data_IF_472195037963
#
_entry.id   IF_472195037963
#
_cell.length_a   1.000
_cell.length_b   1.000
_cell.length_c   1.000
_cell.angle_alpha   90.00
_cell.angle_beta   90.00
_cell.angle_gamma   90.00
#
_symmetry.space_group_name_H-M   'P 1'
#
loop_
_entity.id
_entity.type
_entity.pdbx_description
1 polymer ?
#
# COMPACT_ATOMS: atom_id res chain seq x y z
N UNK A 1 27.18 30.32 -11.53
CA UNK A 1 26.40 29.80 -12.18
C UNK A 1 25.16 29.50 -12.13
N UNK A 2 24.33 30.12 -12.16
CA UNK A 2 22.63 29.85 -12.01
C UNK A 2 22.14 28.27 -12.53
N UNK A 3 21.84 27.24 -11.58
CA UNK A 3 20.51 26.40 -11.92
C UNK A 3 19.51 27.45 -12.24
N UNK A 4 18.88 27.36 -13.31
CA UNK A 4 17.58 27.40 -14.17
C UNK A 4 16.94 26.11 -13.23
N UNK A 5 15.87 27.06 -12.29
CA UNK A 5 14.64 25.76 -11.71
C UNK A 5 13.74 26.16 -13.27
N UNK A 6 13.73 24.57 -13.79
CA UNK A 6 12.90 24.60 -14.63
C UNK A 6 11.38 24.39 -14.27
N UNK A 7 10.20 25.31 -14.68
CA UNK A 7 9.03 25.11 -13.58
C UNK A 7 8.11 23.87 -14.48
N UNK A 8 8.69 23.53 -15.42
CA UNK A 8 8.10 22.54 -15.95
C UNK A 8 7.69 20.80 -15.33
N UNK A 9 9.31 20.45 -14.66
CA UNK A 9 9.43 19.77 -13.87
C UNK A 9 8.92 19.85 -12.38
N UNK A 10 8.78 20.83 -12.20
CA UNK A 10 7.89 20.75 -10.75
C UNK A 10 5.93 20.08 -10.41
N UNK A 11 5.61 19.42 -11.54
CA UNK A 11 4.28 19.23 -11.77
C UNK A 11 3.90 17.42 -11.77
N UNK A 12 4.93 16.88 -12.13
CA UNK A 12 4.92 15.62 -12.39
C UNK A 12 4.76 14.42 -11.31
N UNK A 13 4.85 14.89 -10.18
CA UNK A 13 5.14 14.03 -8.69
C UNK A 13 4.13 13.03 -8.53
N UNK A 14 2.97 13.47 -9.19
CA UNK A 14 1.56 12.46 -9.32
C UNK A 14 1.84 11.80 -10.62
N UNK A 15 2.25 10.51 -10.77
CA UNK A 15 2.27 9.68 -11.95
C UNK A 15 2.31 8.42 -12.00
N UNK A 16 1.37 7.64 -12.61
CA UNK A 16 1.54 6.27 -12.50
C UNK A 16 2.11 5.94 -13.87
N UNK A 17 3.35 4.52 -13.80
CA UNK A 17 4.03 4.36 -14.68
C UNK A 17 3.76 2.91 -14.97
N UNK A 18 4.15 2.07 -16.51
CA UNK A 18 3.95 0.90 -16.58
C UNK A 18 2.58 0.47 -17.07
N UNK A 19 2.28 -0.57 -17.57
CA UNK A 19 1.31 -1.17 -18.47
C UNK A 19 0.14 -1.30 -17.65
N UNK A 20 0.74 -2.57 -16.68
CA UNK A 20 -0.20 -3.09 -15.76
C UNK A 20 -0.70 -1.94 -14.64
N UNK A 21 0.10 -1.04 -14.04
CA UNK A 21 -0.27 -0.05 -12.93
C UNK A 21 -1.23 0.96 -13.94
N UNK A 22 -1.28 1.14 -15.22
CA UNK A 22 -2.02 2.13 -16.02
C UNK A 22 -3.26 1.46 -16.47
N UNK A 23 -3.79 0.22 -16.33
CA UNK A 23 -4.79 -0.59 -16.31
C UNK A 23 -5.35 -0.49 -15.27
N UNK A 24 -4.78 -0.48 -14.23
CA UNK A 24 -5.49 -1.07 -13.10
C UNK A 24 -5.92 0.25 -12.60
N UNK A 25 -5.01 1.27 -12.70
CA UNK A 25 -5.44 2.78 -12.51
C UNK A 25 -7.00 3.22 -13.27
N UNK A 26 -7.00 2.56 -14.64
CA UNK A 26 -8.50 2.80 -15.74
C UNK A 26 -9.22 1.71 -15.12
N UNK A 27 -9.24 0.80 -14.26
CA UNK A 27 -10.12 -0.48 -13.82
C UNK A 27 -10.64 0.32 -12.45
N UNK A 28 -10.03 1.04 -11.74
CA UNK A 28 -10.38 1.47 -10.56
C UNK A 28 -11.51 2.63 -10.82
N UNK A 29 -11.14 3.02 -11.55
CA UNK A 29 -12.45 4.57 -11.82
C UNK A 29 -11.76 5.68 -11.08
N UNK A 30 -10.32 5.98 -10.74
CA UNK A 30 -9.73 6.79 -9.97
C UNK A 30 -9.31 7.94 -11.45
N UNK A 31 -9.40 8.99 -11.14
CA UNK A 31 -9.21 10.60 -11.78
C UNK A 31 -7.88 10.58 -12.79
N UNK A 32 -7.65 10.59 -14.00
CA UNK A 32 -6.88 11.14 -14.36
C UNK A 32 -6.83 11.88 -15.57
N UNK A 33 -5.89 13.02 -15.07
CA UNK A 33 -5.51 13.96 -16.05
C UNK A 33 -5.30 14.05 -17.26
N UNK A 34 -4.41 13.17 -17.35
CA UNK A 34 -3.79 12.91 -19.05
C UNK A 34 -2.91 11.22 -18.92
N UNK A 35 -2.83 10.49 -19.99
CA UNK A 35 -1.51 9.63 -20.41
C UNK A 35 -1.03 9.91 -21.57
N UNK A 36 0.27 9.87 -21.40
CA UNK A 36 1.00 9.64 -22.71
C UNK A 36 1.72 8.53 -22.91
N UNK A 37 1.74 7.90 -24.40
CA UNK A 37 2.22 6.80 -24.92
C UNK A 37 3.09 6.83 -25.52
N UNK A 38 4.50 6.44 -25.81
CA UNK A 38 5.75 6.34 -26.47
C UNK A 38 5.20 5.80 -28.51
N UNK A 39 5.59 6.75 -29.46
CA UNK A 39 4.92 6.57 -30.39
C UNK A 39 5.32 5.23 -31.34
N UNK A 40 5.09 4.37 -31.55
CA UNK A 40 5.52 3.24 -32.46
C UNK A 40 5.06 1.81 -31.55
N UNK A 41 4.26 2.04 -30.23
CA UNK A 41 3.96 0.84 -29.59
C UNK A 41 2.90 0.55 -29.09
N UNK A 42 2.45 0.04 -30.39
CA UNK A 42 1.00 -0.32 -30.45
C UNK A 42 0.66 -1.81 -30.38
N UNK A 43 1.15 -2.25 -29.38
CA UNK A 43 1.22 -4.13 -28.91
C UNK A 43 -0.25 -3.92 -27.66
N UNK A 44 -0.90 -5.13 -27.81
CA UNK A 44 -1.61 -5.74 -27.25
C UNK A 44 -1.86 -4.76 -25.96
N UNK A 45 -1.54 -4.68 -24.95
CA UNK A 45 -1.65 -4.31 -23.80
C UNK A 45 -1.56 -2.28 -24.01
N UNK A 46 -1.15 -2.04 -24.70
CA UNK A 46 -1.30 0.18 -25.41
C UNK A 46 -2.60 0.09 -25.68
N UNK A 47 -2.71 -1.14 -26.79
CA UNK A 47 -4.05 -1.19 -27.23
C UNK A 47 -5.30 -1.23 -26.37
N UNK A 48 -5.41 -2.18 -25.39
CA UNK A 48 -6.35 -1.98 -24.02
C UNK A 48 -6.32 -0.84 -23.60
N UNK A 49 -4.83 0.14 -23.11
CA UNK A 49 -5.29 1.33 -22.31
C UNK A 49 -5.78 2.13 -23.21
N UNK A 50 -5.33 2.34 -24.59
CA UNK A 50 -5.93 3.38 -25.39
C UNK A 50 -7.34 2.95 -25.45
N UNK A 51 -8.36 1.78 -25.72
CA UNK A 51 -9.59 1.33 -25.57
C UNK A 51 -10.48 2.19 -24.42
N UNK A 52 -9.78 1.41 -23.34
CA UNK A 52 -10.65 2.18 -22.02
C UNK A 52 -10.27 3.52 -21.99
N UNK A 53 -9.06 4.22 -22.33
CA UNK A 53 -8.86 5.55 -22.01
C UNK A 53 -9.91 6.82 -23.01
N UNK A 54 -10.11 6.16 -24.16
CA UNK A 54 -11.14 6.18 -24.95
C UNK A 54 -13.04 6.22 -24.14
N UNK A 55 -12.92 5.01 -23.66
CA UNK A 55 -14.19 4.69 -22.85
C UNK A 55 -14.02 6.04 -21.85
N UNK A 56 -13.30 5.94 -21.21
CA UNK A 56 -12.95 6.90 -19.68
C UNK A 56 -13.14 8.39 -20.32
N UNK A 57 -13.26 8.74 -21.75
CA UNK A 57 -12.81 9.96 -22.02
C UNK A 57 -11.82 10.88 -21.75
N UNK A 58 -10.34 9.69 -21.19
CA UNK A 58 -9.50 10.29 -21.13
C UNK A 58 -8.05 10.84 -22.07
N UNK A 59 -7.77 12.03 -22.00
CA UNK A 59 -6.94 12.56 -23.09
C UNK A 59 -5.50 11.21 -23.35
N UNK A 60 -5.53 11.06 -24.57
CA UNK A 60 -4.23 10.25 -24.64
C UNK A 60 -3.48 10.85 -25.64
N UNK A 61 -2.03 10.92 -25.07
CA UNK A 61 -1.18 12.07 -26.25
C UNK A 61 -0.08 11.13 -26.23
N UNK A 62 -0.11 10.79 -27.70
CA UNK A 62 1.41 10.26 -28.24
C UNK A 62 2.60 11.07 -28.32
N UNK A 63 3.75 10.67 -27.72
CA UNK A 63 4.99 11.38 -27.59
C UNK A 63 6.24 10.37 -28.16
N UNK A 64 7.37 11.49 -28.43
CA UNK A 64 8.24 10.68 -28.98
C UNK A 64 9.15 9.68 -27.72
N UNK A 65 9.80 8.45 -27.98
CA UNK A 65 10.38 7.99 -26.81
C UNK A 65 11.26 8.81 -25.89
N UNK A 66 11.93 9.33 -26.32
CA UNK A 66 13.11 10.67 -25.78
C UNK A 66 12.28 11.47 -24.97
N UNK A 67 11.41 11.91 -25.23
CA UNK A 67 10.31 12.95 -24.30
C UNK A 67 9.75 12.09 -23.03
N UNK A 68 8.68 10.88 -23.43
CA UNK A 68 8.52 9.99 -22.20
C UNK A 68 9.48 9.12 -21.04
N UNK A 69 11.10 9.09 -21.18
CA UNK A 69 12.25 8.80 -20.98
C UNK A 69 12.60 10.12 -20.04
N UNK A 70 12.45 11.59 -20.54
CA UNK A 70 12.73 12.91 -20.12
C UNK A 70 11.21 12.95 -18.70
N UNK A 71 10.54 12.42 -19.15
CA UNK A 71 9.04 12.25 -18.24
C UNK A 71 8.89 11.64 -16.97
N UNK A 72 9.71 10.18 -17.36
CA UNK A 72 9.55 8.86 -16.24
C UNK A 72 10.52 9.61 -14.98
N UNK A 73 9.51 9.03 -14.45
CA UNK A 73 10.75 8.85 -13.20
C UNK A 73 11.22 7.48 -12.53
N UNK A 74 11.20 6.60 -13.38
CA UNK A 74 11.60 4.97 -13.66
C UNK A 74 12.07 5.16 -15.02
N UNK A 75 13.39 4.15 -14.71
CA UNK A 75 13.92 3.29 -16.11
C UNK A 75 12.84 2.46 -16.33
N UNK A 76 11.74 1.83 -15.99
CA UNK A 76 10.68 1.01 -16.41
C UNK A 76 9.72 1.32 -16.82
N UNK A 77 9.00 2.25 -17.42
CA UNK A 77 7.89 2.92 -17.88
C UNK A 77 7.04 1.85 -18.68
N UNK A 78 7.67 1.42 -19.45
CA UNK A 78 6.84 0.06 -20.34
C UNK A 78 6.41 0.91 -22.20
N UNK A 79 6.74 2.35 -21.86
CA UNK A 79 6.06 3.20 -23.29
C UNK A 79 4.72 3.48 -22.67
N UNK A 80 4.24 3.91 -21.26
CA UNK A 80 2.99 4.23 -20.95
C UNK A 80 3.36 5.30 -19.26
N UNK A 81 2.67 6.66 -19.35
CA UNK A 81 2.73 7.07 -18.32
C UNK A 81 1.58 7.82 -17.69
N UNK A 82 0.76 7.82 -16.98
CA UNK A 82 -0.75 8.42 -16.90
C UNK A 82 -0.55 9.91 -15.51
N UNK A 83 -0.37 10.73 -15.80
CA UNK A 83 -0.32 11.85 -14.81
C UNK A 83 -2.04 11.72 -14.11
N UNK A 84 -1.96 11.71 -12.76
CA UNK A 84 -2.98 11.56 -12.19
C UNK A 84 -3.14 12.52 -11.08
N UNK A 85 -4.12 13.18 -10.39
CA UNK A 85 -4.47 13.83 -9.08
C UNK A 85 -3.74 13.16 -7.92
N UNK A 86 -3.16 13.96 -7.24
CA UNK A 86 -2.92 13.62 -5.50
C UNK A 86 -3.44 12.44 -5.15
N UNK A 87 -3.08 11.12 -4.79
CA UNK A 87 -3.78 10.25 -4.04
C UNK A 87 -4.49 10.82 -2.87
N UNK A 88 -5.70 10.11 -2.80
CA UNK A 88 -6.73 10.61 -1.65
C UNK A 88 -6.42 9.42 -0.37
N UNK A 89 -6.12 9.96 0.72
CA UNK A 89 -6.72 9.19 1.59
C UNK A 89 -8.01 9.03 2.35
N UNK A 90 -8.56 7.93 2.75
CA UNK A 90 -9.53 7.63 3.06
C UNK A 90 -9.35 8.14 4.91
N UNK A 91 -10.71 8.15 5.61
CA UNK A 91 -10.58 7.45 7.06
C UNK A 91 -10.70 6.52 7.75
N UNK A 92 -10.64 6.42 8.56
CA UNK A 92 -10.41 4.82 9.70
C UNK A 92 -11.77 4.30 9.71
N UNK A 93 -12.67 5.17 9.46
CA UNK A 93 -14.28 4.91 9.32
C UNK A 93 -14.55 3.89 7.90
N UNK A 94 -13.73 4.82 7.02
CA UNK A 94 -14.27 4.38 5.71
C UNK A 94 -13.17 2.61 5.81
N UNK A 95 -12.22 2.30 6.35
CA UNK A 95 -11.88 1.03 6.23
C UNK A 95 -12.75 0.56 7.30
N UNK A 96 -13.53 0.82 8.26
CA UNK A 96 -14.12 -0.48 9.39
C UNK A 96 -15.40 -0.56 8.24
N UNK A 97 -16.20 0.35 7.03
CA UNK A 97 -17.21 0.44 6.98
C UNK A 97 -16.91 -0.45 5.42
N UNK A 98 -15.17 -0.31 5.52
CA UNK A 98 -15.40 -1.83 4.15
C UNK A 98 -15.56 -3.12 4.29
N UNK A 99 -15.27 -3.33 5.41
CA UNK A 99 -15.50 -4.29 6.36
C UNK A 99 -16.94 -4.79 6.61
N UNK A 100 -17.42 -3.94 6.89
CA UNK A 100 -19.11 -4.47 6.98
C UNK A 100 -19.78 -4.37 6.06
N UNK A 101 -19.60 -3.67 4.84
CA UNK A 101 -19.92 -4.18 3.28
C UNK A 101 -19.79 -5.74 2.80
N UNK A 102 -18.81 -6.15 3.15
CA UNK A 102 -18.23 -7.07 2.84
C UNK A 102 -18.70 -8.51 3.83
N UNK A 103 -19.67 -8.08 4.99
CA UNK A 103 -19.61 -8.59 5.65
C UNK A 103 -18.96 -9.95 6.69
N UNK A 104 -18.13 -9.58 6.42
CA UNK A 104 -16.26 -9.47 7.18
C UNK A 104 -15.68 -9.12 8.59
N UNK A 105 -15.27 -9.65 9.39
CA UNK A 105 -14.43 -8.83 10.16
C UNK A 105 -13.32 -8.05 10.25
N UNK A 106 -13.19 -6.91 10.56
CA UNK A 106 -11.97 -5.77 9.86
C UNK A 106 -10.90 -6.61 9.84
N UNK A 107 -9.99 -6.10 9.09
CA UNK A 107 -8.72 -6.97 8.92
C UNK A 107 -7.80 -5.63 8.69
N UNK A 108 -7.23 -5.10 9.30
CA UNK A 108 -6.13 -3.89 9.12
C UNK A 108 -4.67 -3.98 9.08
N UNK A 109 -3.91 -3.22 8.72
CA UNK A 109 -2.60 -3.32 8.75
C UNK A 109 -2.05 -1.67 9.44
N UNK A 110 -1.75 -1.63 10.39
CA UNK A 110 -0.81 -0.08 10.85
C UNK A 110 0.27 -0.08 10.99
N UNK A 111 0.74 0.42 10.32
CA UNK A 111 2.56 0.73 10.35
C UNK A 111 2.77 1.91 11.06
N UNK A 112 3.85 1.43 11.43
CA UNK A 112 4.91 2.47 12.45
C UNK A 112 6.41 2.46 12.19
N UNK A 113 6.22 3.75 11.45
CA UNK A 113 7.45 4.37 10.97
C UNK A 113 8.11 3.75 9.44
N UNK A 114 7.19 3.07 9.21
CA UNK A 114 7.68 3.09 7.47
C UNK A 114 7.79 4.23 6.39
N UNK A 115 8.99 4.45 6.49
CA UNK A 115 9.49 5.20 5.27
C UNK A 115 10.06 5.13 3.92
N UNK A 116 10.91 3.66 3.52
CA UNK A 116 11.18 2.98 2.57
C UNK A 116 9.78 3.54 1.42
N UNK A 117 10.01 3.84 0.57
CA UNK A 117 8.44 3.76 -0.67
C UNK A 117 8.37 2.41 -1.89
N UNK A 118 9.58 1.26 -1.30
CA UNK A 118 9.44 -0.19 -1.60
C UNK A 118 8.87 -0.73 -0.70
N UNK A 119 9.46 -0.84 0.71
CA UNK A 119 8.25 -1.39 1.44
C UNK A 119 6.57 -1.02 1.49
N UNK A 120 6.49 0.09 1.45
CA UNK A 120 4.83 0.42 1.41
C UNK A 120 4.28 0.17 0.55
N UNK A 121 5.23 -0.27 -1.02
CA UNK A 121 4.16 -0.53 -1.89
C UNK A 121 4.12 -2.07 -2.14
N UNK A 122 5.63 -2.86 -1.62
CA UNK A 122 5.67 -4.45 -1.52
C UNK A 122 4.37 -4.74 -0.24
N UNK A 123 4.06 -4.11 0.92
CA UNK A 123 2.76 -4.31 2.14
C UNK A 123 1.87 -3.70 1.36
N UNK A 124 1.42 -2.41 0.40
CA UNK A 124 -0.02 -2.71 -0.32
C UNK A 124 -0.46 -3.46 -0.92
N UNK A 125 0.25 -4.14 -1.94
CA UNK A 125 0.22 -5.49 -2.65
C UNK A 125 0.31 -6.38 -2.01
N UNK A 126 1.05 -6.99 -0.72
CA UNK A 126 0.47 -7.94 0.22
C UNK A 126 -0.50 -7.62 0.63
N UNK A 127 -0.70 -6.66 1.30
CA UNK A 127 -2.34 -6.02 2.10
C UNK A 127 -3.43 -6.66 0.60
N UNK A 128 -3.33 -6.34 -0.16
CA UNK A 128 -4.64 -5.80 -1.15
C UNK A 128 -4.48 -7.56 -1.23
N UNK A 129 -3.81 -8.64 -1.94
CA UNK A 129 -4.06 -9.98 -1.99
C UNK A 129 -4.31 -10.70 -0.86
N UNK A 130 -4.64 -10.12 0.33
CA UNK A 130 -4.56 -10.86 1.59
C UNK A 130 -5.93 -10.39 2.12
N UNK A 131 -6.52 -9.97 1.35
CA UNK A 131 -8.05 -9.41 1.45
C UNK A 131 -7.87 -8.41 2.53
N UNK A 132 -7.10 -7.35 3.17
CA UNK A 132 -6.77 -6.27 4.30
C UNK A 132 -8.19 -5.51 3.72
N UNK A 133 -8.45 -5.45 4.69
CA UNK A 133 -9.68 -4.49 4.52
C UNK A 133 -8.90 -2.48 4.30
N UNK A 134 -8.07 -2.14 4.67
CA UNK A 134 -7.54 -1.00 4.95
C UNK A 134 -5.57 -1.13 5.85
N UNK A 135 -5.26 -0.25 5.31
CA UNK A 135 -4.02 0.02 6.32
C UNK A 135 -3.84 1.30 6.24
N UNK A 136 -3.12 1.82 7.64
CA UNK A 136 -3.21 2.99 8.48
C UNK A 136 -1.77 3.54 8.58
N UNK A 137 -1.40 4.43 8.25
CA UNK A 137 -0.17 5.28 8.22
C UNK A 137 0.43 6.50 9.03
N UNK A 138 1.06 7.04 9.46
CA UNK A 138 1.28 8.15 10.53
C UNK A 138 1.35 9.33 9.38
N UNK A 139 0.95 10.69 9.70
CA UNK A 139 1.26 11.82 8.92
C UNK A 139 2.70 12.17 8.94
N UNK A 140 3.79 11.53 10.04
CA UNK A 140 5.05 12.00 9.94
C UNK A 140 5.49 10.46 10.18
N UNK A 141 7.20 10.41 9.55
CA UNK A 141 7.79 9.52 9.87
C UNK A 141 7.60 8.30 8.79
N UNK A 142 6.42 8.76 8.08
CA UNK A 142 6.33 7.57 6.80
C UNK A 142 6.52 7.66 5.64
N UNK A 143 6.18 7.21 4.53
CA UNK A 143 6.74 7.26 3.31
C UNK A 143 4.71 7.15 2.83
N UNK A 144 4.91 8.75 1.93
CA UNK A 144 3.37 8.85 1.21
C UNK A 144 3.49 7.75 0.00
N UNK A 145 1.91 7.55 0.01
CA UNK A 145 1.68 7.12 -1.58
C UNK A 145 2.28 8.20 -2.80
N UNK A 146 3.26 7.86 -3.36
CA UNK A 146 3.92 8.41 -4.72
C UNK A 146 3.93 7.27 -5.74
N UNK A 147 4.56 7.64 -6.84
CA UNK A 147 4.66 6.97 -7.77
C UNK A 147 5.90 5.88 -7.89
N UNK A 148 6.67 5.61 -6.98
CA UNK A 148 7.48 3.94 -6.77
C UNK A 148 6.73 3.59 -5.57
N UNK A 149 5.52 4.09 -4.87
CA UNK A 149 4.82 3.31 -4.26
C UNK A 149 3.70 2.76 -5.07
N UNK A 150 3.28 3.37 -6.47
CA UNK A 150 1.93 3.05 -6.85
C UNK A 150 2.99 1.76 -7.83
N UNK A 151 4.32 2.33 -7.99
CA UNK A 151 5.09 0.97 -9.27
C UNK A 151 5.39 -0.18 -8.36
N UNK A 152 5.82 -0.42 -7.07
CA UNK A 152 5.93 -1.08 -6.25
C UNK A 152 4.83 -2.03 -6.49
N UNK A 153 3.20 -1.37 -5.43
CA UNK A 153 2.44 -1.97 -5.79
C UNK A 153 1.68 -2.55 -7.11
N UNK A 154 2.01 -2.17 -7.73
CA UNK A 154 1.62 -2.96 -9.47
C UNK A 154 0.21 -3.29 -9.56
N UNK A 155 -0.25 -1.82 -9.07
CA UNK A 155 -1.82 -1.12 -9.01
C UNK A 155 -2.61 -1.67 -7.88
N UNK A 156 -1.97 -2.29 -6.66
CA UNK A 156 -2.94 -2.81 -5.55
C UNK A 156 -2.96 -1.30 -4.93
N UNK A 157 -2.42 0.10 -5.14
CA UNK A 157 -2.90 0.68 -4.26
C UNK A 157 -4.26 1.47 -4.99
N UNK A 158 -4.74 0.70 -6.20
CA UNK A 158 -5.96 1.50 -6.52
C UNK A 158 -7.14 0.84 -6.24
N UNK A 159 -6.94 -0.16 -4.76
CA UNK A 159 -7.99 -1.11 -4.64
C UNK A 159 -7.75 -0.96 -2.96
N UNK A 160 -7.12 -0.38 -2.83
CA UNK A 160 -6.31 -0.62 -1.47
C UNK A 160 -6.78 1.08 -0.62
N UNK A 161 -8.05 0.43 0.51
CA UNK A 161 -8.34 1.91 1.36
C UNK A 161 -7.05 2.23 2.26
N UNK A 162 -6.21 3.18 2.03
CA UNK A 162 -5.28 4.03 3.03
C UNK A 162 -5.33 5.09 3.48
N UNK A 163 -5.47 4.83 5.17
CA UNK A 163 -6.12 6.10 5.66
C UNK A 163 -4.57 6.88 6.48
N UNK A 164 -4.63 8.13 6.62
CA UNK A 164 -3.99 8.55 6.98
C UNK A 164 -3.94 9.43 8.68
N UNK A 165 -3.04 9.31 9.18
CA UNK A 165 -3.37 9.42 10.80
C UNK A 165 -2.60 10.81 11.85
N UNK A 166 -2.98 11.57 12.67
CA UNK A 166 -2.10 12.09 13.48
C UNK A 166 -1.30 11.56 14.21
N UNK A 167 -1.78 10.63 15.19
CA UNK A 167 -1.56 10.01 16.05
C UNK A 167 -1.79 8.23 16.21
N UNK A 168 -1.16 7.22 15.95
CA UNK A 168 -0.90 5.60 15.85
C UNK A 168 -1.37 5.41 17.11
N UNK A 169 -1.04 5.66 17.97
CA UNK A 169 -1.75 5.58 19.95
C UNK A 169 -3.06 5.95 20.01
N UNK A 170 -3.77 7.10 19.39
CA UNK A 170 -5.17 7.42 19.57
C UNK A 170 -5.93 6.29 18.63
N UNK A 171 -5.05 6.06 17.50
CA UNK A 171 -6.19 5.31 16.79
C UNK A 171 -6.23 3.79 17.31
N UNK A 172 -5.49 3.27 17.67
CA UNK A 172 -5.35 2.38 18.53
C UNK A 172 -6.71 2.02 19.31
N UNK A 173 -6.13 3.22 20.17
CA UNK A 173 -7.34 3.47 21.31
C UNK A 173 -8.89 3.40 20.59
N UNK A 174 -8.75 4.25 19.41
CA UNK A 174 -9.78 4.04 18.92
C UNK A 174 -10.64 2.71 17.92
N UNK A 175 -9.77 1.97 17.47
CA UNK A 175 -10.25 1.05 17.12
C UNK A 175 -10.60 -0.12 17.82
N UNK A 176 -9.93 -0.26 18.98
CA UNK A 176 -10.00 -0.77 20.21
C UNK A 176 -11.72 -0.81 21.13
N UNK A 177 -12.30 0.76 21.01
CA UNK A 177 -13.10 0.94 21.29
C UNK A 177 -14.36 0.36 19.92
N UNK A 178 -13.89 0.31 18.91
CA UNK A 178 -14.82 -0.79 17.89
C UNK A 178 -14.59 -1.79 18.35
N UNK A 179 -14.07 -2.63 18.96
CA UNK A 179 -13.91 -4.11 18.97
C UNK A 179 -13.10 -4.58 18.14
N UNK A 180 -12.02 -3.66 17.76
CA UNK A 180 -10.87 -4.21 16.78
C UNK A 180 -9.80 -4.72 17.93
N UNK A 181 -9.11 -5.71 17.74
CA UNK A 181 -7.74 -6.69 18.82
C UNK A 181 -6.37 -6.01 17.87
N UNK A 182 -5.79 -5.36 18.79
CA UNK A 182 -4.50 -5.19 18.15
C UNK A 182 -3.33 -6.00 18.35
N UNK A 183 -2.78 -6.47 17.37
CA UNK A 183 -1.45 -7.39 17.67
C UNK A 183 -0.46 -6.75 16.80
N UNK A 184 0.91 -6.80 17.97
CA UNK A 184 1.44 -6.02 17.59
C UNK A 184 2.67 -7.18 17.05
N UNK A 185 3.93 -6.68 15.97
CA UNK A 185 5.05 -7.73 15.98
C UNK A 185 6.47 -6.66 16.24
N UNK A 186 6.72 -8.00 17.47
CA UNK A 186 8.03 -7.31 17.89
C UNK A 186 8.84 -8.80 18.68
N UNK A 187 9.89 -8.51 18.62
CA UNK A 187 11.08 -9.48 18.64
C UNK A 187 10.56 -10.02 20.43
N UNK A 188 10.62 -8.59 21.21
CA UNK A 188 9.94 -8.52 22.51
C UNK A 188 9.23 -9.45 23.00
N UNK A 189 8.93 -10.73 22.71
CA UNK A 189 7.66 -11.03 23.55
C UNK A 189 8.19 -12.67 23.29
N UNK A 190 7.40 -13.60 23.63
CA UNK A 190 7.80 -15.13 24.25
C UNK A 190 6.81 -15.65 23.27
N UNK A 191 5.75 -15.18 22.50
CA UNK A 191 4.61 -15.80 21.83
C UNK A 191 4.88 -15.53 20.19
N UNK A 192 4.64 -16.94 19.49
CA UNK A 192 5.29 -16.81 18.12
C UNK A 192 3.71 -16.68 17.67
N UNK A 193 4.05 -15.49 16.49
CA UNK A 193 2.76 -15.55 15.79
C UNK A 193 2.13 -16.91 14.83
N UNK A 194 2.31 -18.08 14.85
CA UNK A 194 1.34 -18.80 14.78
C UNK A 194 1.07 -19.60 15.83
N UNK A 195 1.11 -18.95 16.96
CA UNK A 195 0.73 -20.04 18.03
C UNK A 195 -0.57 -19.10 18.93
N UNK A 196 -1.04 -17.31 18.31
CA UNK A 196 -1.75 -17.02 18.39
C UNK A 196 -2.54 -17.28 17.93
N UNK A 197 -4.37 -16.39 18.34
CA UNK A 197 -5.47 -16.72 17.28
C UNK A 197 -5.42 -14.89 16.66
N UNK A 198 -5.02 -15.55 15.29
CA UNK A 198 -5.03 -13.95 14.51
C UNK A 198 -6.42 -13.79 13.53
N UNK A 199 -7.11 -14.72 14.07
CA UNK A 199 -8.96 -14.44 13.42
C UNK A 199 -9.30 -13.08 14.19
N UNK A 200 -11.03 -12.60 13.54
CA UNK A 200 -11.71 -11.58 13.86
C UNK A 200 -11.33 -10.57 13.64
N UNK A 201 -11.90 -9.91 14.37
CA UNK A 201 -11.75 -8.25 14.14
C UNK A 201 -10.09 -7.96 14.82
N UNK A 202 -9.26 -7.29 13.50
CA UNK A 202 -8.01 -7.59 14.33
C UNK A 202 -7.15 -6.45 13.12
N UNK A 203 -6.17 -5.95 14.09
CA UNK A 203 -5.49 -4.88 13.07
C UNK A 203 -3.98 -5.37 13.53
N UNK A 204 -3.05 -5.62 12.48
CA UNK A 204 -1.19 -6.15 12.95
C UNK A 204 -0.95 -4.79 12.49
N UNK A 205 -0.03 -4.41 13.73
CA UNK A 205 1.13 -2.92 13.56
C UNK A 205 2.18 -3.73 13.14
N UNK A 206 3.10 -2.88 11.98
CA UNK A 206 4.27 -3.51 11.70
C UNK A 206 4.90 -2.22 12.16
N UNK A 207 5.97 -2.76 12.53
CA UNK A 207 7.43 -1.63 13.11
C UNK A 207 7.96 -1.29 12.30
N UNK A 208 9.21 0.04 12.00
CA UNK A 208 10.39 0.31 11.06
C UNK A 208 11.03 -0.25 11.01
N UNK A 209 12.51 -0.95 10.27
CA UNK A 209 13.03 -1.57 9.83
C UNK A 209 14.05 -0.72 10.94
N UNK A 210 14.66 -1.84 11.81
CA UNK A 210 15.65 -1.29 12.38
C UNK A 210 15.17 -0.78 13.93
N UNK A 211 13.90 0.23 14.16
CA UNK A 211 13.70 0.34 15.33
C UNK A 211 12.47 -0.05 15.92
N UNK A 212 11.89 -1.10 15.21
CA UNK A 212 10.93 -1.52 15.17
C UNK A 212 9.38 -0.66 15.75
N UNK A 213 8.69 -0.98 16.15
CA UNK A 213 7.89 -0.23 16.78
C UNK A 213 7.87 0.50 17.94
N UNK A 214 7.40 1.94 18.44
CA UNK A 214 8.08 2.60 19.01
C UNK A 214 7.45 2.04 20.38
N UNK A 215 8.14 2.33 21.33
CA UNK A 215 7.70 1.87 22.91
C UNK A 215 6.09 2.11 23.41
N UNK A 216 5.55 3.24 22.96
CA UNK A 216 4.42 3.63 23.45
C UNK A 216 2.92 2.64 22.48
N UNK A 217 3.70 2.52 21.26
CA UNK A 217 2.99 1.83 20.47
C UNK A 217 2.69 0.22 20.86
N UNK A 218 3.84 -0.29 21.52
CA UNK A 218 3.62 -1.52 21.88
C UNK A 218 2.99 -1.73 23.01
N UNK A 219 2.92 -0.53 24.25
CA UNK A 219 2.64 -0.75 25.15
C UNK A 219 0.86 -0.71 24.94
N UNK A 220 -0.20 -0.28 23.86
CA UNK A 220 -0.78 -0.24 23.52
C UNK A 220 -1.78 -1.15 22.91
N UNK A 221 -0.97 -2.31 22.26
CA UNK A 221 -1.02 -3.54 21.87
C UNK A 221 -1.69 -4.12 22.84
N UNK A 222 -2.57 -4.97 22.09
CA UNK A 222 -3.07 -6.13 23.38
C UNK A 222 -2.06 -7.40 22.91
N UNK A 223 -1.79 -7.36 22.21
CA UNK A 223 -0.48 -8.32 22.41
C UNK A 223 0.49 -8.55 21.37
N UNK A 224 1.65 -8.69 21.51
CA UNK A 224 2.29 -9.01 20.56
C UNK A 224 2.65 -10.50 20.20
N UNK A 225 3.70 -10.31 18.27
CA UNK A 225 3.87 -12.00 18.50
C UNK A 225 5.16 -11.45 17.51
N UNK A 226 6.06 -12.54 17.62
CA UNK A 226 7.53 -12.84 17.14
C UNK A 226 7.64 -14.17 15.88
N UNK A 227 8.28 -13.61 14.47
CA UNK A 227 8.93 -14.43 14.11
C UNK A 227 10.15 -15.36 14.57
N UNK A 228 9.63 -16.46 15.08
CA UNK A 228 11.24 -16.72 15.18
C UNK A 228 12.60 -16.79 13.82
N UNK A 229 13.69 -16.37 14.49
CA UNK A 229 15.52 -16.13 13.49
C UNK A 229 15.80 -16.98 14.39
N UNK A 230 16.32 -17.86 13.53
CA UNK A 230 17.34 -18.94 13.77
C UNK A 230 18.60 -18.40 12.97
N UNK A 231 18.79 -17.40 12.86
CA UNK A 231 20.45 -16.76 11.63
C UNK A 231 20.90 -16.00 13.01
N UNK A 232 22.01 -15.17 12.33
CA UNK A 232 22.84 -14.18 13.02
C UNK A 232 22.10 -12.76 12.82
N UNK A 233 21.21 -12.71 12.34
CA UNK A 233 20.29 -11.50 11.76
C UNK A 233 19.15 -11.35 12.51
N UNK A 234 19.20 -10.40 13.26
CA UNK A 234 17.88 -10.34 14.67
C UNK A 234 16.14 -10.03 14.04
N UNK A 235 16.59 -9.42 12.58
CA UNK A 235 15.10 -8.91 12.09
C UNK A 235 14.98 -9.14 10.17
N UNK A 236 13.61 -9.48 9.90
CA UNK A 236 13.60 -9.62 8.68
C UNK A 236 13.59 -8.03 8.39
N UNK A 237 13.17 -7.72 6.83
CA UNK A 237 12.93 -7.02 6.35
C UNK A 237 10.97 -6.75 6.02
N UNK A 238 10.85 -5.25 6.78
CA UNK A 238 9.58 -4.86 7.28
C UNK A 238 8.70 -5.39 6.56
N UNK A 239 8.61 -5.47 4.78
CA UNK A 239 6.87 -6.07 4.52
C UNK A 239 7.28 -7.68 4.15
N UNK A 240 8.57 -8.10 4.42
CA UNK A 240 9.03 -9.56 4.17
C UNK A 240 7.95 -10.10 5.62
N UNK A 241 8.07 -9.04 6.81
CA UNK A 241 7.46 -9.46 8.74
C UNK A 241 5.98 -9.45 8.10
N UNK A 242 5.45 -8.43 7.31
CA UNK A 242 3.81 -8.11 6.84
C UNK A 242 2.90 -9.30 6.35
N UNK A 243 4.28 -9.79 5.25
CA UNK A 243 3.72 -10.94 4.81
C UNK A 243 3.16 -11.85 5.15
N UNK A 244 4.51 -12.26 5.97
CA UNK A 244 4.67 -13.49 7.07
C UNK A 244 3.02 -13.66 7.70
N UNK A 245 2.91 -12.40 8.51
CA UNK A 245 1.88 -12.11 9.70
C UNK A 245 0.62 -12.44 9.13
N UNK A 246 0.28 -11.36 8.14
CA UNK A 246 -1.04 -11.42 7.32
C UNK A 246 -1.39 -12.39 6.86
N UNK A 247 -0.22 -13.84 6.10
CA UNK A 247 -0.68 -14.62 5.20
C UNK A 247 -0.88 -15.44 6.60
N UNK A 248 -0.48 -16.22 7.63
CA UNK A 248 -0.88 -16.74 8.54
C UNK A 248 -2.32 -16.51 9.41
N UNK A 249 -2.78 -15.18 8.50
CA UNK A 249 -4.15 -14.71 9.66
C UNK A 249 -5.11 -14.96 8.47
N UNK A 250 -4.89 -15.08 7.27
CA UNK A 250 -5.31 -15.29 6.05
C UNK A 250 -5.45 -16.79 6.12
N UNK A 251 -4.79 -17.91 6.59
CA UNK A 251 -4.72 -19.21 7.04
C UNK A 251 -5.64 -19.53 7.63
N UNK A 252 -5.29 -18.92 8.99
CA UNK A 252 -6.18 -19.19 10.64
C UNK A 252 -7.81 -18.83 9.68
N UNK A 253 -7.85 -17.76 9.58
CA UNK A 253 -8.87 -17.92 8.78
C UNK A 253 -9.66 -18.57 7.79
N UNK A 254 -8.93 -18.87 7.17
CA UNK A 254 -9.51 -20.20 5.76
C UNK A 254 -9.72 -21.37 6.54
N UNK A 255 -9.17 -21.57 7.91
CA UNK A 255 -9.51 -23.04 8.42
C UNK A 255 -10.72 -22.92 9.15
N UNK A 256 -11.04 -21.53 9.46
CA UNK A 256 -11.95 -20.84 10.70
C UNK A 256 -13.50 -20.83 9.61
N UNK A 257 -13.43 -20.23 8.44
CA UNK A 257 -15.00 -20.94 7.22
C UNK A 257 -14.97 -22.28 6.64
N UNK A 258 -13.50 -23.23 6.90
CA UNK A 258 -14.28 -24.45 6.57
C UNK A 258 -14.72 -25.32 7.52
N UNK A 259 -14.59 -25.09 8.96
CA UNK A 259 -15.69 -25.37 9.92
C UNK A 259 -16.57 -25.14 10.24
N UNK A 260 -17.38 -24.15 9.20
CA UNK A 260 -18.49 -23.94 9.46
C UNK A 260 -19.15 -24.58 8.55
#
# INVERSE_FOLDING_TARGET
>A
MNKKNNPEQKQYNDQVEGRNSVIELLESGRDINKIFISNGEKNGSINKIIAMAKERKVIVNEVNKSKLEQMALSNNHQGVIAIVPPYEYCDIDDILECAKSRKEDPFIIILDGIEAPHNLGAIIRTAETAGVHGIIIPKRRSCLVNSTVTKVAAGAVEHMKIARVNNINETIRYLKEKDVWVCGTDMDTDKYYYNEDLTGSLAIVIGSEGFGMSKLVKENCDFLVKIPMKGKITSLNASVSAGIVVYESVRQRNKKNFLK
#
